data_IF_700076627631
#
_entry.id   IF_700076627631
#
_cell.length_a   1.000
_cell.length_b   1.000
_cell.length_c   1.000
_cell.angle_alpha   90.00
_cell.angle_beta   90.00
_cell.angle_gamma   90.00
#
_symmetry.space_group_name_H-M   'P 1'
#
loop_
_entity.id
_entity.type
_entity.pdbx_description
1 polymer ?
#
# COMPACT_ATOMS: atom_id res chain seq x y z
N UNK A 1 -17.02 3.56 -9.19
CA UNK A 1 -16.83 4.04 -7.81
C UNK A 1 -15.34 4.00 -7.46
N UNK A 2 -14.82 4.52 -6.76
CA UNK A 2 -13.14 4.38 -6.40
C UNK A 2 -13.68 3.53 -5.29
N UNK A 3 -12.43 2.48 -4.83
CA UNK A 3 -12.13 1.58 -4.17
C UNK A 3 -11.05 1.76 -2.84
N UNK A 4 -11.09 1.68 -1.24
CA UNK A 4 -10.83 1.65 -0.15
C UNK A 4 -9.19 1.99 -0.97
N UNK A 5 -8.52 1.70 -1.41
CA UNK A 5 -7.13 1.22 -2.09
C UNK A 5 -6.98 2.40 -3.11
N UNK A 6 -7.47 3.11 -4.10
CA UNK A 6 -7.63 4.09 -4.60
C UNK A 6 -7.63 5.37 -3.84
N UNK A 7 -8.52 5.71 -2.89
CA UNK A 7 -8.38 6.71 -2.19
C UNK A 7 -6.84 6.90 -1.33
N UNK A 8 -6.90 5.67 -1.02
CA UNK A 8 -5.20 5.94 -0.38
C UNK A 8 -4.57 6.55 -0.97
N UNK A 9 -4.34 5.97 -2.12
CA UNK A 9 -3.34 6.03 -3.14
C UNK A 9 -2.97 7.81 -3.41
N UNK A 10 -4.56 8.19 -4.14
CA UNK A 10 -4.73 9.92 -4.23
C UNK A 10 -4.52 10.67 -2.89
N UNK A 11 -4.42 10.23 -1.99
CA UNK A 11 -4.46 10.68 -0.41
C UNK A 11 -2.99 11.12 -0.34
N UNK A 12 -2.04 9.42 -0.12
CA UNK A 12 -0.73 9.61 -0.39
C UNK A 12 0.04 10.89 -1.50
N UNK A 13 -0.49 10.61 -2.22
CA UNK A 13 -0.20 12.00 -3.85
C UNK A 13 0.03 13.22 -3.25
N UNK A 14 -1.34 13.75 -2.53
CA UNK A 14 -1.26 14.53 -2.18
C UNK A 14 -0.86 15.43 -1.05
N UNK A 15 -0.24 14.18 0.04
CA UNK A 15 0.46 14.59 1.19
C UNK A 15 1.95 14.61 0.62
N UNK A 16 2.34 13.85 -0.34
CA UNK A 16 3.43 14.13 -1.06
C UNK A 16 3.83 15.20 -1.63
N UNK A 17 2.51 16.08 -2.39
CA UNK A 17 2.37 16.95 -3.11
C UNK A 17 2.85 18.15 -2.28
N UNK A 18 2.30 18.62 -0.96
CA UNK A 18 2.28 19.26 0.19
C UNK A 18 3.82 19.06 0.91
N UNK A 19 4.51 18.08 0.69
CA UNK A 19 5.39 17.73 1.58
C UNK A 19 6.64 18.32 0.73
N UNK A 20 6.53 18.25 -0.64
CA UNK A 20 7.75 18.60 -1.28
C UNK A 20 7.06 20.35 -2.21
N UNK A 21 6.18 20.57 -1.68
CA UNK A 21 5.65 21.64 -1.92
C UNK A 21 5.23 22.21 -3.40
N UNK A 22 5.20 21.15 -4.15
CA UNK A 22 4.98 21.08 -5.43
C UNK A 22 3.70 21.41 -6.06
N UNK A 23 3.40 22.62 -7.39
CA UNK A 23 2.04 22.63 -7.80
C UNK A 23 2.15 21.10 -8.48
N UNK A 24 0.63 21.14 -9.20
CA UNK A 24 0.22 19.96 -9.33
C UNK A 24 0.59 19.84 -10.75
N UNK A 25 0.75 20.54 -11.52
CA UNK A 25 1.62 20.64 -12.57
C UNK A 25 3.28 20.23 -13.11
N UNK A 26 3.51 20.51 -11.25
CA UNK A 26 5.30 20.06 -11.68
C UNK A 26 4.88 18.17 -10.59
N UNK A 27 4.42 17.85 -9.99
CA UNK A 27 3.49 16.72 -9.65
C UNK A 27 3.64 15.76 -10.78
N UNK A 28 3.04 16.40 -11.71
CA UNK A 28 2.47 15.77 -13.18
C UNK A 28 3.84 15.43 -14.12
N UNK A 29 4.31 16.74 -14.13
CA UNK A 29 5.94 16.32 -14.70
C UNK A 29 6.96 15.60 -14.46
N UNK A 30 6.70 15.34 -12.60
CA UNK A 30 7.63 14.50 -12.28
C UNK A 30 7.13 12.87 -12.23
N UNK A 31 6.03 12.62 -12.44
CA UNK A 31 5.16 11.71 -12.77
C UNK A 31 5.52 11.35 -14.50
N UNK A 32 5.44 12.11 -15.39
CA UNK A 32 5.47 12.02 -16.58
C UNK A 32 4.19 11.83 -17.03
N UNK A 33 3.01 12.47 -16.28
CA UNK A 33 1.54 12.66 -16.66
C UNK A 33 1.36 13.75 -16.95
N UNK A 34 0.30 13.77 -18.08
CA UNK A 34 -0.91 15.18 -18.25
C UNK A 34 -1.05 15.65 -17.45
N UNK A 35 -0.84 16.90 -16.97
CA UNK A 35 -1.72 17.37 -16.25
C UNK A 35 -3.46 17.38 -15.91
N UNK A 36 -4.09 16.77 -16.95
CA UNK A 36 -5.22 16.76 -16.89
C UNK A 36 -5.61 15.35 -16.39
N UNK A 37 -4.62 14.51 -16.72
CA UNK A 37 -4.53 12.71 -16.19
C UNK A 37 -4.62 12.74 -14.59
N UNK A 38 -3.98 13.50 -14.40
CA UNK A 38 -3.05 13.40 -12.67
C UNK A 38 -4.72 14.42 -11.96
N UNK A 39 -4.88 15.43 -12.34
CA UNK A 39 -6.51 16.14 -12.05
C UNK A 39 -7.49 14.55 -12.32
N UNK A 40 -7.85 14.07 -13.33
CA UNK A 40 -8.72 12.88 -13.40
C UNK A 40 -8.64 11.82 -12.17
N UNK A 41 -7.21 11.41 -12.23
CA UNK A 41 -6.32 10.68 -10.91
C UNK A 41 -6.94 11.14 -9.75
N UNK A 42 -6.55 12.37 -9.02
CA UNK A 42 -6.79 12.98 -8.30
C UNK A 42 -8.49 13.42 -7.51
N UNK A 43 -9.15 13.35 -8.91
CA UNK A 43 -10.59 13.76 -8.47
C UNK A 43 -11.33 12.28 -8.69
N UNK A 44 -10.58 11.06 -9.06
CA UNK A 44 -10.74 9.51 -8.63
C UNK A 44 -11.79 9.41 -10.18
N UNK A 45 -11.93 10.03 -11.05
CA UNK A 45 -12.46 9.86 -12.59
C UNK A 45 -11.54 8.71 -13.41
N UNK A 46 -10.31 9.04 -13.09
CA UNK A 46 -9.23 7.85 -13.93
C UNK A 46 -9.04 6.63 -12.35
N UNK A 47 -9.18 5.22 -13.18
CA UNK A 47 -8.74 4.15 -11.94
C UNK A 47 -7.45 4.28 -12.00
N UNK A 48 -6.97 3.66 -10.84
CA UNK A 48 -5.06 3.46 -10.76
C UNK A 48 -4.88 1.71 -10.84
N UNK A 49 -5.01 1.58 -11.87
CA UNK A 49 -4.54 0.74 -12.79
C UNK A 49 -2.71 -0.16 -12.21
N UNK A 50 -2.40 -1.74 -12.47
CA UNK A 50 -0.73 -1.75 -11.93
C UNK A 50 0.16 -0.70 -12.36
N UNK A 51 -0.19 -0.23 -13.62
CA UNK A 51 0.92 0.27 -14.67
C UNK A 51 0.86 1.65 -13.81
N UNK A 52 -0.32 2.32 -13.57
CA UNK A 52 0.17 3.65 -12.65
C UNK A 52 1.14 3.32 -11.49
N UNK A 53 0.33 2.56 -10.52
CA UNK A 53 1.63 2.36 -9.02
C UNK A 53 2.79 2.14 -9.56
N UNK A 54 3.09 1.37 -10.34
CA UNK A 54 4.62 1.50 -10.43
C UNK A 54 5.19 2.88 -11.06
N UNK A 55 4.71 3.37 -12.07
CA UNK A 55 5.26 4.73 -12.31
C UNK A 55 5.25 5.78 -10.96
N UNK A 56 4.03 5.32 -10.04
CA UNK A 56 4.22 6.20 -8.72
C UNK A 56 6.06 5.87 -8.10
N UNK A 57 5.67 4.21 -7.58
CA UNK A 57 7.02 3.65 -6.94
C UNK A 57 8.24 3.75 -7.66
N UNK A 58 8.49 3.86 -9.24
CA UNK A 58 9.68 4.18 -9.47
C UNK A 58 9.85 5.39 -9.84
N UNK A 59 9.40 6.56 -9.24
CA UNK A 59 9.53 8.16 -9.17
C UNK A 59 10.13 8.12 -7.40
N UNK A 60 10.24 6.91 -6.69
CA UNK A 60 10.55 7.56 -5.36
C UNK A 60 9.86 7.60 -4.40
N UNK A 61 8.14 7.36 -5.02
CA UNK A 61 6.65 7.91 -4.12
C UNK A 61 6.58 6.44 -3.81
N UNK A 62 7.21 6.22 -2.27
CA UNK A 62 7.12 5.15 -1.32
C UNK A 62 5.45 5.26 -1.00
N UNK A 63 4.45 4.39 -1.54
CA UNK A 63 3.09 4.12 -1.30
C UNK A 63 2.87 3.32 -0.17
N UNK A 64 3.92 3.84 1.01
CA UNK A 64 3.72 2.24 2.23
C UNK A 64 1.91 2.73 2.69
N UNK A 65 1.65 1.66 1.87
CA UNK A 65 0.24 1.26 2.73
C UNK A 65 0.11 0.49 3.54
N UNK A 66 0.70 1.31 4.18
CA UNK A 66 0.21 0.86 5.67
C UNK A 66 -1.16 1.08 5.46
N UNK A 67 -1.63 -0.54 5.78
CA UNK A 67 -3.34 -0.67 6.44
C UNK A 67 -3.32 0.16 7.47
N UNK A 68 -3.29 1.18 7.92
CA UNK A 68 -4.53 1.63 8.66
C UNK A 68 -5.84 1.20 8.16
N UNK A 69 -5.81 0.05 8.60
CA UNK A 69 -7.14 -1.08 8.85
C UNK A 69 -8.13 0.73 9.81
N UNK A 70 -8.94 1.24 8.80
CA UNK A 70 -9.70 2.37 9.34
C UNK A 70 -9.63 2.05 11.02
N UNK A 71 -9.09 2.76 12.15
CA UNK A 71 -9.73 2.54 13.23
C UNK A 71 -10.46 2.09 14.00
N UNK A 72 -10.49 0.69 13.84
CA UNK A 72 -11.31 -0.62 14.29
C UNK A 72 -11.23 -0.36 15.42
N UNK A 73 -11.70 0.02 16.63
CA UNK A 73 -12.10 0.07 18.12
C UNK A 73 -10.71 -1.15 18.31
N UNK A 74 -9.76 -0.53 18.51
CA UNK A 74 -8.50 -1.64 19.25
C UNK A 74 -8.90 -2.00 20.90
N UNK A 75 -9.75 -3.14 20.52
CA UNK A 75 -9.96 -3.84 21.33
C UNK A 75 -8.45 -4.06 22.53
N UNK A 76 -8.29 -3.62 23.50
CA UNK A 76 -6.84 -4.26 24.06
C UNK A 76 -6.52 -6.04 23.97
N UNK A 77 -7.29 -6.52 23.33
CA UNK A 77 -7.15 -7.98 23.22
C UNK A 77 -6.04 -8.46 22.09
N UNK A 78 -6.64 -6.94 21.03
CA UNK A 78 -5.97 -7.89 19.82
C UNK A 78 -4.66 -7.26 19.50
N UNK A 79 -4.19 -5.92 20.67
CA UNK A 79 -3.24 -5.91 20.56
C UNK A 79 -2.07 -6.60 21.29
N UNK A 80 -2.12 -7.23 22.51
CA UNK A 80 -1.61 -8.36 23.16
C UNK A 80 -1.95 -9.28 22.36
N UNK A 81 -2.27 -10.03 21.20
CA UNK A 81 -2.00 -11.23 20.44
C UNK A 81 -1.05 -10.67 19.58
N UNK A 82 -1.05 -9.41 19.07
CA UNK A 82 -0.05 -9.23 18.00
C UNK A 82 1.37 -9.15 18.81
N UNK A 83 1.74 -8.27 19.89
CA UNK A 83 2.66 -8.89 20.49
C UNK A 83 3.40 -9.95 21.17
N UNK A 84 2.27 -10.87 21.29
CA UNK A 84 2.61 -11.94 21.96
C UNK A 84 2.97 -13.28 20.36
N UNK A 85 1.82 -12.45 19.16
CA UNK A 85 2.63 -13.37 17.87
C UNK A 85 4.47 -12.86 17.65
N UNK A 86 4.77 -11.48 17.88
CA UNK A 86 5.57 -11.35 17.47
C UNK A 86 6.50 -11.92 18.70
N UNK A 87 6.47 -11.57 19.70
CA UNK A 87 7.45 -12.28 20.88
C UNK A 87 8.02 -14.16 20.24
N UNK A 88 6.85 -14.82 20.18
CA UNK A 88 6.86 -16.08 19.77
C UNK A 88 7.77 -16.62 18.35
N UNK A 89 7.49 -15.46 17.35
CA UNK A 89 8.21 -15.36 16.19
C UNK A 89 9.62 -14.95 16.31
N UNK A 90 9.68 -14.41 17.07
CA UNK A 90 11.38 -14.29 17.94
C UNK A 90 11.88 -15.11 18.58
N UNK A 91 11.79 -16.19 19.06
CA UNK A 91 11.67 -17.40 19.29
C UNK A 91 12.40 -18.40 18.19
N UNK A 92 11.51 -18.10 17.30
CA UNK A 92 12.07 -19.51 16.15
C UNK A 92 12.99 -19.20 15.76
N UNK A 93 14.07 -20.49 15.21
CA UNK A 93 14.92 -20.20 14.67
C UNK A 93 15.20 -20.16 13.51
N UNK A 94 15.89 -20.01 12.95
CA UNK A 94 16.04 -19.60 11.54
C UNK A 94 15.65 -20.40 10.09
N UNK A 95 15.77 -21.76 10.58
CA UNK A 95 14.85 -23.06 9.72
C UNK A 95 13.18 -22.47 10.08
N UNK A 96 13.12 -22.69 10.76
CA UNK A 96 11.28 -22.64 11.21
C UNK A 96 11.23 -21.46 10.74
N UNK A 97 11.47 -20.74 10.86
CA UNK A 97 10.96 -19.06 9.78
C UNK A 97 11.06 -19.18 8.36
N UNK A 98 12.20 -20.09 8.02
CA UNK A 98 12.41 -20.23 6.70
C UNK A 98 11.06 -21.32 6.09
N UNK A 99 10.84 -22.26 6.91
CA UNK A 99 9.55 -23.24 6.80
C UNK A 99 8.15 -22.33 6.67
N UNK A 100 7.96 -21.66 7.95
CA UNK A 100 7.13 -20.69 8.07
C UNK A 100 6.44 -19.84 6.39
N UNK A 101 7.94 -18.92 6.05
CA UNK A 101 7.96 -18.23 4.70
C UNK A 101 7.72 -18.96 3.59
N UNK A 102 8.03 -19.95 3.44
CA UNK A 102 7.68 -21.28 2.81
C UNK A 102 6.58 -21.88 2.44
N UNK A 103 5.49 -22.10 3.57
CA UNK A 103 4.10 -22.10 3.94
C UNK A 103 3.24 -21.28 3.59
N UNK A 104 3.93 -20.05 4.23
CA UNK A 104 2.69 -18.71 3.60
C UNK A 104 2.97 -18.10 2.49
N UNK A 105 3.78 -18.40 1.76
CA UNK A 105 4.26 -18.46 -0.10
C UNK A 105 3.10 -19.45 -0.49
N UNK A 106 3.25 -20.60 -0.12
CA UNK A 106 2.65 -21.68 -0.85
C UNK A 106 0.92 -21.80 -0.68
N UNK A 107 0.57 -20.98 0.58
CA UNK A 107 -0.86 -20.53 0.99
C UNK A 107 -1.08 -19.46 -0.20
N UNK A 108 -0.39 -18.37 -0.44
CA UNK A 108 -0.80 -17.36 -0.81
C UNK A 108 -0.77 -17.71 -2.39
N UNK A 109 -0.34 -18.93 -3.17
CA UNK A 109 -0.52 -18.97 -4.33
C UNK A 109 -1.43 -20.04 -4.69
N UNK A 110 -2.23 -20.53 -3.57
CA UNK A 110 -3.50 -20.89 -3.74
C UNK A 110 -4.64 -19.95 -3.98
N UNK A 111 -4.48 -19.04 -3.30
CA UNK A 111 -5.39 -17.83 -3.55
C UNK A 111 -5.78 -17.35 -5.07
N UNK A 112 -4.31 -17.66 -5.93
CA UNK A 112 -4.78 -16.75 -7.38
C UNK A 112 -4.80 -18.03 -8.43
N UNK A 113 -5.12 -19.18 -7.92
CA UNK A 113 -5.64 -20.45 -9.24
C UNK A 113 -7.19 -21.27 -8.98
N UNK A 114 -8.19 -20.21 -8.50
CA UNK A 114 -9.16 -20.63 -8.69
C UNK A 114 -10.15 -19.21 -9.50
N UNK A 115 -9.73 -20.04 -11.25
CA UNK A 115 -10.68 -19.69 -11.98
C UNK A 115 -12.18 -19.82 -11.59
#
# INVERSE_FOLDING_TARGET
>A
MLTQYEKLIIKRLREYQKKQKLKQKELAHRLNWSPSKLNDILKGRSPIGKNLLQQISDKGISIDIEEKTPANRTNKEDIELTELVHELIQKFTKEQKHALKTIISGLDIKKHRGA
#
